data_IF_131371690212
#
_entry.id   IF_131371690212
#
_cell.length_a   1.000
_cell.length_b   1.000
_cell.length_c   1.000
_cell.angle_alpha   90.00
_cell.angle_beta   90.00
_cell.angle_gamma   90.00
#
_symmetry.space_group_name_H-M   'P 1'
#
loop_
_entity.id
_entity.type
_entity.pdbx_description
1 polymer ?
#
# COMPACT_ATOMS: atom_id res chain seq x y z
N UNK A 1 -46.50 -1.14 50.10
CA UNK A 1 -45.64 -0.05 49.98
C UNK A 1 -43.97 -0.68 49.58
N UNK A 2 -44.13 -0.95 48.15
CA UNK A 2 -43.91 -0.22 47.13
C UNK A 2 -42.26 -0.23 47.19
N UNK A 3 -42.24 -1.07 45.89
CA UNK A 3 -41.09 -0.53 44.89
C UNK A 3 -40.38 0.52 44.33
N UNK A 4 -39.42 0.90 43.86
CA UNK A 4 -39.12 1.73 43.17
C UNK A 4 -38.24 0.99 42.14
N UNK A 5 -38.75 0.75 40.40
CA UNK A 5 -38.01 0.16 39.83
C UNK A 5 -36.93 1.57 39.09
N UNK A 6 -35.90 0.91 39.56
CA UNK A 6 -34.95 1.63 39.11
C UNK A 6 -34.70 2.00 36.95
N UNK A 7 -35.52 3.11 37.39
CA UNK A 7 -35.56 3.31 35.38
C UNK A 7 -34.55 3.88 34.76
N UNK A 8 -34.15 2.76 34.20
CA UNK A 8 -32.75 2.69 32.83
C UNK A 8 -33.14 4.19 31.75
N UNK A 9 -32.48 5.03 32.68
CA UNK A 9 -32.51 6.15 31.21
C UNK A 9 -31.97 5.82 30.33
N UNK A 10 -32.85 5.75 28.82
CA UNK A 10 -32.37 4.94 28.14
C UNK A 10 -31.91 6.34 27.53
N UNK A 11 -30.38 6.82 27.40
CA UNK A 11 -29.81 8.00 26.56
C UNK A 11 -30.17 7.96 25.24
N UNK A 12 -31.04 9.04 24.39
CA UNK A 12 -30.68 8.90 22.89
C UNK A 12 -29.59 8.73 22.02
N UNK A 13 -29.50 7.42 22.06
CA UNK A 13 -28.37 7.13 20.71
C UNK A 13 -28.36 7.68 19.51
N UNK A 14 -27.49 8.81 19.36
CA UNK A 14 -27.54 9.61 17.97
C UNK A 14 -27.56 8.81 17.15
N UNK A 15 -28.87 8.30 16.09
CA UNK A 15 -29.57 7.24 15.74
C UNK A 15 -28.59 7.53 14.02
N UNK A 16 -27.68 6.92 13.66
CA UNK A 16 -26.90 7.22 12.30
C UNK A 16 -28.45 7.82 11.36
N UNK A 17 -28.52 8.57 10.35
CA UNK A 17 -29.44 8.88 9.79
C UNK A 17 -28.89 8.90 8.11
N UNK A 18 -29.60 7.87 7.64
CA UNK A 18 -29.42 7.56 5.87
C UNK A 18 -30.16 8.83 4.96
N UNK A 19 -28.93 9.00 4.19
CA UNK A 19 -29.04 10.25 3.11
C UNK A 19 -29.69 9.73 1.94
N UNK A 20 -29.60 10.60 0.64
CA UNK A 20 -30.35 9.97 -0.18
C UNK A 20 -29.08 8.85 -0.94
N UNK A 21 -29.47 7.55 -1.67
CA UNK A 21 -31.48 7.72 -2.33
C UNK A 21 -31.73 6.48 -1.23
N UNK A 22 -31.23 6.78 0.38
CA UNK A 22 -32.21 5.45 0.73
C UNK A 22 -32.38 6.29 2.15
N UNK A 23 -32.54 7.73 2.10
CA UNK A 23 -33.60 8.33 3.10
C UNK A 23 -35.20 8.40 3.20
N UNK A 24 -35.69 8.10 1.59
CA UNK A 24 -37.22 7.95 1.67
C UNK A 24 -37.40 7.71 -0.17
N UNK A 25 -37.17 6.81 -0.45
CA UNK A 25 -37.16 6.10 -1.73
C UNK A 25 -38.33 5.32 -2.11
N UNK A 26 -39.00 4.90 -3.03
CA UNK A 26 -40.34 4.29 -3.12
C UNK A 26 -39.66 3.07 -2.83
N UNK A 27 -39.14 2.79 -1.80
CA UNK A 27 -38.66 0.90 -2.08
C UNK A 27 -39.16 -0.09 -1.55
N UNK A 28 -38.31 -1.15 -1.76
CA UNK A 28 -39.39 -2.20 -1.71
C UNK A 28 -39.03 -3.44 -0.28
N UNK A 29 -38.16 -2.71 0.24
CA UNK A 29 -37.79 -3.42 1.26
C UNK A 29 -36.93 -2.18 2.32
N UNK A 30 -36.87 -2.54 3.85
CA UNK A 30 -36.22 -1.32 4.76
C UNK A 30 -35.06 -2.44 5.41
N UNK A 31 -34.03 -2.38 5.07
CA UNK A 31 -32.84 -3.02 5.73
C UNK A 31 -32.47 -1.95 7.20
N UNK A 32 -32.71 -2.09 7.77
CA UNK A 32 -32.81 -1.73 9.58
C UNK A 32 -31.53 -2.33 10.40
N UNK A 33 -30.57 -1.11 10.18
CA UNK A 33 -29.39 -1.56 10.95
C UNK A 33 -29.56 -2.03 12.96
N UNK A 34 -28.09 -2.67 13.50
CA UNK A 34 -27.87 -2.71 14.82
C UNK A 34 -28.18 -1.47 15.71
N UNK A 35 -28.30 -0.40 15.14
CA UNK A 35 -27.98 1.16 15.55
C UNK A 35 -29.73 1.72 15.41
N UNK A 36 -30.48 1.10 14.32
CA UNK A 36 -31.75 1.60 14.22
C UNK A 36 -32.04 2.55 13.04
N UNK A 37 -30.97 2.59 12.26
CA UNK A 37 -31.02 3.22 11.14
C UNK A 37 -31.68 2.44 9.76
N UNK A 38 -32.73 3.09 8.91
CA UNK A 38 -33.52 2.66 8.01
C UNK A 38 -33.06 2.77 6.73
N UNK A 39 -32.63 1.86 6.34
CA UNK A 39 -32.25 2.50 4.49
C UNK A 39 -33.48 1.94 3.62
N UNK A 40 -33.50 2.30 3.36
CA UNK A 40 -35.01 2.29 2.14
C UNK A 40 -34.18 1.87 0.79
N UNK A 41 -34.70 0.29 0.36
CA UNK A 41 -33.54 0.33 -0.51
C UNK A 41 -34.33 -0.90 -1.79
N UNK A 42 -33.94 -0.64 -2.93
CA UNK A 42 -34.50 -2.21 -4.12
C UNK A 42 -34.39 -3.53 -3.68
N UNK A 43 -35.26 -4.35 -4.21
CA UNK A 43 -34.75 -5.83 -4.42
C UNK A 43 -34.43 -6.05 -5.21
N UNK A 44 -34.51 -5.57 -6.42
CA UNK A 44 -34.09 -5.96 -7.90
C UNK A 44 -32.05 -5.55 -7.77
N UNK A 45 -32.19 -4.43 -7.17
CA UNK A 45 -29.99 -4.15 -7.01
C UNK A 45 -29.80 -4.93 -5.89
N UNK A 46 -30.04 -5.01 -4.89
CA UNK A 46 -29.60 -6.53 -3.61
C UNK A 46 -29.83 -7.43 -4.52
N UNK A 47 -30.68 -8.14 -5.03
CA UNK A 47 -30.85 -9.59 -5.31
C UNK A 47 -30.00 -9.50 -6.47
N UNK A 48 -29.34 -8.39 -7.07
CA UNK A 48 -28.34 -8.67 -8.49
C UNK A 48 -27.27 -8.77 -7.49
N UNK A 49 -26.47 -8.25 -6.90
CA UNK A 49 -25.37 -7.89 -6.16
C UNK A 49 -24.79 -9.12 -5.38
N UNK A 50 -26.00 -9.38 -4.35
CA UNK A 50 -25.69 -10.40 -3.03
C UNK A 50 -27.00 -11.95 -3.42
N UNK A 51 -26.21 -12.87 -3.56
CA UNK A 51 -27.45 -13.58 -3.84
C UNK A 51 -27.90 -14.64 -2.12
N UNK A 52 -26.97 -13.37 -1.06
CA UNK A 52 -27.72 -13.66 0.40
C UNK A 52 -28.72 -13.30 0.21
N UNK A 53 -28.83 -11.88 0.09
CA UNK A 53 -30.33 -10.94 -0.15
C UNK A 53 -31.21 -11.45 -1.01
N UNK A 54 -30.75 -12.17 -2.22
CA UNK A 54 -31.60 -12.67 -3.50
C UNK A 54 -32.21 -14.28 -2.39
N UNK A 55 -31.58 -14.51 -1.70
CA UNK A 55 -32.36 -16.13 -0.93
C UNK A 55 -33.19 -15.30 0.12
N UNK A 56 -32.86 -14.07 0.72
CA UNK A 56 -33.43 -13.81 2.42
C UNK A 56 -34.67 -13.58 1.49
N UNK A 57 -34.97 -12.52 0.35
CA UNK A 57 -36.30 -12.17 -0.04
C UNK A 57 -36.71 -13.04 -0.77
N UNK A 58 -36.05 -14.14 -0.75
CA UNK A 58 -37.40 -15.54 -1.16
C UNK A 58 -38.22 -16.42 0.34
N UNK A 59 -37.37 -16.10 1.10
CA UNK A 59 -38.11 -16.16 2.00
C UNK A 59 -39.87 -15.57 2.21
N UNK A 60 -40.34 -17.22 2.96
CA UNK A 60 -41.53 -16.93 3.30
C UNK A 60 -42.01 -15.91 4.43
N UNK A 61 -42.93 -14.77 4.23
CA UNK A 61 -43.05 -13.34 5.08
C UNK A 61 -43.98 -14.08 6.22
N UNK A 62 -44.25 -13.58 7.31
CA UNK A 62 -45.11 -14.00 8.29
C UNK A 62 -46.49 -13.26 7.41
N UNK A 63 -47.88 -14.06 7.63
CA UNK A 63 -49.13 -12.85 7.43
C UNK A 63 -49.81 -11.86 8.07
N UNK A 64 -48.49 -11.53 8.53
CA UNK A 64 -48.55 -10.14 9.71
C UNK A 64 -47.96 -9.14 9.11
N UNK A 65 -47.31 -8.96 7.96
CA UNK A 65 -46.37 -8.24 7.91
C UNK A 65 -46.83 -6.94 7.55
N UNK A 66 -46.09 -5.70 7.90
CA UNK A 66 -46.31 -4.75 7.00
C UNK A 66 -45.99 -4.54 5.77
N UNK A 67 -46.80 -3.68 5.64
CA UNK A 67 -46.96 -3.02 3.45
C UNK A 67 -45.37 -3.19 3.07
N UNK A 68 -44.73 -2.82 3.56
CA UNK A 68 -42.85 -2.94 2.95
C UNK A 68 -41.96 -3.56 4.09
N UNK A 69 -41.51 -5.04 3.87
CA UNK A 69 -40.95 -5.68 4.65
C UNK A 69 -39.80 -5.00 5.18
N UNK A 70 -39.28 -5.32 6.50
CA UNK A 70 -38.12 -4.81 7.46
C UNK A 70 -36.82 -6.19 7.69
N UNK A 71 -35.55 -5.56 7.25
CA UNK A 71 -34.83 -6.99 7.22
C UNK A 71 -33.90 -6.50 8.11
N UNK A 72 -33.84 -6.88 9.42
CA UNK A 72 -32.72 -6.60 10.56
C UNK A 72 -31.42 -6.68 10.33
N UNK A 73 -30.64 -6.53 10.29
CA UNK A 73 -29.05 -6.87 9.70
C UNK A 73 -28.31 -6.44 11.33
N UNK A 74 -27.25 -7.20 11.30
CA UNK A 74 -26.20 -6.76 12.35
C UNK A 74 -25.20 -5.64 12.40
N UNK A 75 -24.97 -5.04 11.15
CA UNK A 75 -23.92 -3.66 10.69
C UNK A 75 -24.91 -2.35 11.05
N UNK A 76 -24.09 -1.86 11.79
CA UNK A 76 -24.96 0.01 12.20
C UNK A 76 -24.57 0.25 10.77
N UNK A 77 -25.34 1.63 11.28
CA UNK A 77 -25.38 2.42 9.58
C UNK A 77 -24.67 2.95 9.54
N UNK A 78 -23.48 3.07 10.11
CA UNK A 78 -22.31 4.25 8.74
C UNK A 78 -21.68 2.49 7.95
N UNK A 79 -21.60 1.65 8.81
CA UNK A 79 -20.84 0.51 7.60
C UNK A 79 -22.03 0.32 6.65
N UNK A 80 -23.35 0.13 7.11
CA UNK A 80 -24.35 -0.29 5.98
C UNK A 80 -24.16 0.97 5.00
N UNK A 81 -24.32 1.92 5.09
CA UNK A 81 -24.15 3.62 4.32
C UNK A 81 -23.18 2.70 3.31
N UNK A 82 -21.99 2.70 3.61
CA UNK A 82 -20.98 2.52 3.10
C UNK A 82 -20.86 1.22 2.02
N UNK A 83 -21.39 0.44 2.64
CA UNK A 83 -21.79 -0.85 1.80
C UNK A 83 -22.68 -0.70 0.78
N UNK A 84 -24.01 -0.01 1.06
CA UNK A 84 -24.63 -0.08 -0.51
C UNK A 84 -24.68 0.57 -1.24
N UNK A 85 -23.54 1.99 -0.76
CA UNK A 85 -23.23 2.60 -1.58
C UNK A 85 -22.30 2.22 -3.07
N UNK A 86 -21.73 1.03 -2.18
CA UNK A 86 -20.79 0.38 -3.26
C UNK A 86 -21.06 0.01 -4.81
N UNK A 87 -22.57 -0.28 -4.52
CA UNK A 87 -23.35 -1.10 -5.64
C UNK A 87 -24.83 -0.16 -6.03
N UNK A 88 -24.76 0.84 -5.37
CA UNK A 88 -25.82 1.57 -6.03
C UNK A 88 -25.64 2.51 -7.14
N UNK A 89 -26.58 2.44 -8.30
CA UNK A 89 -26.37 3.87 -8.93
C UNK A 89 -26.12 5.26 -8.08
N UNK A 90 -25.67 5.92 -8.75
CA UNK A 90 -25.03 7.25 -8.61
C UNK A 90 -24.83 7.59 -7.37
N UNK A 91 -24.32 7.00 -6.11
CA UNK A 91 -23.76 7.01 -5.26
C UNK A 91 -22.33 6.81 -4.81
N UNK A 92 -21.62 8.18 -4.52
CA UNK A 92 -20.09 8.02 -3.98
C UNK A 92 -19.99 7.42 -2.76
N UNK A 93 -19.19 6.55 -2.39
CA UNK A 93 -18.42 6.27 -1.16
C UNK A 93 -18.25 7.67 -0.89
N UNK A 94 -18.86 7.89 0.57
CA UNK A 94 -18.37 9.25 1.41
C UNK A 94 -17.24 9.03 1.94
N UNK A 95 -15.81 9.79 1.96
CA UNK A 95 -14.81 10.84 2.38
C UNK A 95 -14.48 8.93 3.81
N UNK A 96 -13.69 7.97 3.29
CA UNK A 96 -13.49 7.32 4.15
C UNK A 96 -12.28 6.68 4.75
N UNK A 97 -11.77 6.34 5.52
CA UNK A 97 -10.32 5.44 5.92
C UNK A 97 -10.22 4.18 5.32
N UNK A 98 -8.87 3.42 5.48
CA UNK A 98 -8.42 2.40 4.97
C UNK A 98 -9.42 1.56 6.11
N UNK A 99 -9.54 1.88 7.24
CA UNK A 99 -9.70 1.06 8.03
C UNK A 99 -11.29 0.34 7.80
N UNK A 100 -11.65 1.61 7.74
CA UNK A 100 -13.39 1.55 7.45
C UNK A 100 -13.79 0.99 5.74
N UNK A 101 -13.16 1.15 5.19
CA UNK A 101 -13.02 0.71 3.94
C UNK A 101 -12.95 -1.22 4.13
N UNK A 102 -11.35 -1.47 4.52
CA UNK A 102 -11.82 -2.80 4.86
C UNK A 102 -12.72 -3.62 5.68
N UNK A 103 -13.16 -2.79 6.09
CA UNK A 103 -14.43 -3.66 7.15
C UNK A 103 -15.79 -3.68 6.26
N UNK A 104 -15.99 -2.79 4.95
CA UNK A 104 -16.81 -2.94 4.12
C UNK A 104 -16.39 -3.67 3.35
N UNK A 105 -15.38 -3.96 2.99
CA UNK A 105 -14.94 -5.10 2.33
C UNK A 105 -15.25 -6.53 2.30
N UNK A 106 -14.88 -6.61 3.55
CA UNK A 106 -14.79 -7.66 3.97
C UNK A 106 -16.52 -8.13 4.64
N UNK A 107 -17.58 -7.29 5.14
CA UNK A 107 -18.74 -7.11 5.24
C UNK A 107 -19.62 -8.28 3.50
N UNK A 108 -19.03 -7.14 2.78
CA UNK A 108 -19.68 -6.82 1.15
C UNK A 108 -19.40 -8.38 0.95
N UNK A 109 -17.98 -8.54 0.56
CA UNK A 109 -17.79 -10.01 -0.05
C UNK A 109 -17.18 -11.45 0.77
N UNK A 110 -17.70 -11.00 2.02
CA UNK A 110 -17.59 -12.52 2.73
C UNK A 110 -18.70 -12.84 3.67
N UNK A 111 -19.85 -11.26 4.16
CA UNK A 111 -20.90 -12.05 4.54
C UNK A 111 -22.09 -11.50 3.94
N UNK A 112 -22.22 -11.44 2.56
CA UNK A 112 -23.19 -10.87 1.63
C UNK A 112 -22.47 -11.18 0.32
N UNK A 113 -21.46 -12.12 0.36
CA UNK A 113 -21.03 -12.65 -1.37
C UNK A 113 -21.30 -11.88 -2.17
N UNK A 114 -20.75 -10.27 -2.18
CA UNK A 114 -21.11 -9.55 -3.09
C UNK A 114 -20.30 -9.36 -3.92
N UNK A 115 -19.92 -10.40 -4.45
CA UNK A 115 -18.36 -10.23 -5.75
C UNK A 115 -18.40 -9.97 -7.11
N UNK A 116 -20.07 -9.63 -7.34
CA UNK A 116 -19.91 -8.84 -8.68
C UNK A 116 -19.28 -7.24 -8.57
N UNK A 117 -19.66 -6.48 -7.08
CA UNK A 117 -18.79 -5.40 -7.37
C UNK A 117 -16.77 -5.61 -6.48
N UNK A 118 -16.37 -6.79 -6.95
CA UNK A 118 -15.11 -6.48 -6.42
C UNK A 118 -14.37 -6.17 -7.79
N UNK A 119 -14.18 -6.18 -8.97
CA UNK A 119 -13.76 -4.94 -9.83
C UNK A 119 -13.57 -3.82 -9.53
N UNK A 120 -15.00 -3.18 -8.73
CA UNK A 120 -15.05 -1.19 -8.89
C UNK A 120 -14.50 -1.27 -7.38
N UNK A 121 -14.55 -1.79 -6.49
CA UNK A 121 -14.01 -2.13 -4.87
C UNK A 121 -12.17 -2.49 -4.94
N UNK A 122 -11.75 -3.20 -5.97
CA UNK A 122 -10.43 -3.32 -6.01
C UNK A 122 -9.39 -1.87 -6.93
N UNK A 123 -10.66 -1.47 -7.84
CA UNK A 123 -9.94 -0.21 -7.82
C UNK A 123 -9.88 0.80 -7.24
N UNK A 124 -11.33 1.03 -6.64
CA UNK A 124 -10.61 1.93 -4.83
C UNK A 124 -9.73 1.84 -4.06
N UNK A 125 -9.33 0.91 -3.59
CA UNK A 125 -8.24 0.10 -2.97
C UNK A 125 -6.58 0.59 -3.64
N UNK A 126 -6.57 0.74 -5.20
CA UNK A 126 -5.93 0.68 -5.78
C UNK A 126 -5.37 2.30 -5.64
N UNK A 127 -6.43 3.24 -5.28
CA UNK A 127 -5.96 4.41 -5.25
C UNK A 127 -5.34 4.65 -3.78
N UNK A 128 -5.19 4.09 -2.84
CA UNK A 128 -4.54 3.61 -1.51
C UNK A 128 -2.93 3.26 -1.97
N UNK A 129 -2.47 2.62 -2.91
CA UNK A 129 -1.42 1.98 -2.88
C UNK A 129 -0.31 2.68 -2.77
N UNK A 130 0.30 4.19 -2.66
CA UNK A 130 1.05 5.10 -1.94
C UNK A 130 0.97 5.44 -0.81
N UNK A 131 -0.19 5.44 -0.29
CA UNK A 131 -0.31 6.18 1.20
C UNK A 131 -0.45 5.21 1.98
N UNK A 132 -1.17 4.19 1.94
CA UNK A 132 -1.25 2.88 2.78
C UNK A 132 -0.77 1.47 2.21
N UNK A 133 0.33 1.32 1.51
CA UNK A 133 0.73 -0.38 1.02
C UNK A 133 0.57 -1.65 1.54
N UNK A 134 0.99 -1.39 3.12
CA UNK A 134 0.21 -2.36 3.86
C UNK A 134 -0.71 -2.88 3.66
N UNK A 135 -2.01 -1.73 4.53
CA UNK A 135 -2.88 -2.56 4.19
C UNK A 135 -3.90 -2.68 2.63
N UNK A 136 -3.31 -2.16 1.80
CA UNK A 136 -3.55 -2.43 0.40
C UNK A 136 -3.03 -3.99 0.16
N UNK A 137 -2.16 -4.26 0.39
CA UNK A 137 -1.45 -5.83 -0.10
C UNK A 137 -1.73 -6.46 1.32
N UNK A 138 -2.28 -6.88 2.38
CA UNK A 138 -3.07 -7.33 3.00
C UNK A 138 -4.70 -7.50 2.86
N UNK A 139 -5.10 -6.65 2.11
CA UNK A 139 -6.71 -6.63 1.08
C UNK A 139 -6.28 -7.60 0.28
N UNK A 140 -5.43 -7.28 -0.26
CA UNK A 140 -5.37 -8.07 -1.65
C UNK A 140 -5.33 -9.31 -1.80
N UNK A 141 -3.95 -9.80 -1.08
CA UNK A 141 -4.00 -11.09 -0.56
C UNK A 141 -5.12 -11.95 -0.09
N UNK A 142 -5.54 -11.19 0.96
CA UNK A 142 -7.13 -11.82 1.86
C UNK A 142 -8.33 -12.20 0.51
N UNK A 143 -7.95 -11.28 -0.49
CA UNK A 143 -9.06 -11.12 -1.83
C UNK A 143 -8.83 -11.55 -2.96
N UNK A 144 -7.23 -12.03 -3.05
CA UNK A 144 -6.42 -12.86 -4.07
C UNK A 144 -6.57 -11.92 -5.27
N UNK A 145 -6.25 -10.98 -4.98
CA UNK A 145 -5.90 -9.78 -6.16
C UNK A 145 -4.25 -9.82 -6.59
N UNK A 146 -3.84 -10.68 -7.16
CA UNK A 146 -2.19 -10.69 -7.23
C UNK A 146 -1.80 -9.37 -7.85
N UNK A 147 -2.66 -8.93 -8.28
CA UNK A 147 -1.69 -7.72 -9.74
C UNK A 147 -2.05 -6.57 -8.41
N UNK A 148 -2.68 -6.41 -7.75
CA UNK A 148 -2.69 -4.85 -6.82
C UNK A 148 -1.70 -5.50 -5.57
N UNK A 149 -1.38 -7.03 -4.94
CA UNK A 149 -0.98 -7.46 -4.25
C UNK A 149 0.54 -6.82 -4.70
N UNK A 150 1.05 -7.41 -5.90
CA UNK A 150 2.33 -7.26 -6.20
C UNK A 150 2.69 -5.38 -6.19
N UNK A 151 1.74 -4.58 -7.20
CA UNK A 151 1.58 -3.57 -6.71
C UNK A 151 2.02 -3.03 -5.61
N UNK A 152 1.17 -2.81 -4.39
CA UNK A 152 1.91 -2.74 -3.26
C UNK A 152 2.78 -3.24 -2.36
N UNK A 153 3.23 -4.82 -2.38
CA UNK A 153 3.92 -4.86 -2.37
C UNK A 153 5.77 -3.91 -3.25
N UNK A 154 5.26 -3.45 -3.88
CA UNK A 154 6.72 -3.10 -4.81
C UNK A 154 6.47 -1.32 -4.01
N UNK A 155 5.61 -0.70 -3.57
CA UNK A 155 5.23 0.12 -3.16
C UNK A 155 6.01 0.28 -1.54
N UNK A 156 6.40 -1.02 -0.78
CA UNK A 156 6.13 -0.84 0.69
C UNK A 156 8.23 -0.78 0.30
N UNK A 157 8.45 -1.19 -0.91
CA UNK A 157 10.16 -1.02 -1.15
C UNK A 157 10.46 0.36 -0.74
N UNK A 158 9.21 1.55 -0.78
CA UNK A 158 10.08 2.88 -0.89
C UNK A 158 9.84 3.18 0.50
N UNK A 159 9.49 2.53 1.53
CA UNK A 159 9.81 2.55 3.22
C UNK A 159 10.35 1.50 4.03
N UNK A 160 11.09 1.60 5.34
CA UNK A 160 12.04 0.56 5.97
C UNK A 160 10.25 -0.29 6.40
N UNK A 161 10.53 -1.46 5.97
CA UNK A 161 9.70 -2.54 6.03
C UNK A 161 9.83 -3.17 7.49
N UNK A 162 11.24 -2.77 8.25
CA UNK A 162 11.69 -3.88 9.49
C UNK A 162 11.91 -2.94 10.62
N UNK A 163 11.35 -2.09 10.38
CA UNK A 163 11.14 -0.57 12.08
C UNK A 163 9.87 -0.97 12.32
N UNK A 164 9.69 -1.65 13.59
CA UNK A 164 8.44 -1.25 14.20
C UNK A 164 8.11 0.49 14.50
N UNK A 165 7.23 0.90 13.99
CA UNK A 165 6.29 1.77 13.85
C UNK A 165 5.86 1.99 15.23
N UNK A 166 5.56 2.79 16.09
CA UNK A 166 5.43 3.04 17.59
C UNK A 166 3.55 2.26 17.37
N UNK A 167 3.22 2.94 16.04
CA UNK A 167 1.99 2.46 15.65
C UNK A 167 1.74 1.18 14.95
N UNK A 168 1.91 0.08 15.66
CA UNK A 168 1.21 -1.39 14.48
C UNK A 168 -0.08 -0.67 13.27
N UNK A 169 0.90 -1.25 12.31
CA UNK A 169 -0.53 -0.95 11.64
C UNK A 169 -1.28 -1.26 11.65
N UNK A 170 -3.39 -1.04 11.51
CA UNK A 170 -4.16 -2.06 12.07
C UNK A 170 -4.43 -2.81 10.70
N UNK A 171 -3.73 -2.60 9.35
CA UNK A 171 -3.39 -3.70 8.39
C UNK A 171 -2.93 -4.82 9.32
N UNK A 172 -1.73 -5.21 9.58
CA UNK A 172 -1.01 -5.99 10.56
C UNK A 172 -1.96 -6.92 11.41
N UNK A 173 -3.03 -6.67 12.34
CA UNK A 173 -4.17 -7.42 12.85
C UNK A 173 -4.84 -8.22 11.72
N UNK A 174 -5.13 -8.18 10.61
CA UNK A 174 -5.80 -9.05 9.65
C UNK A 174 -4.72 -9.85 8.80
N UNK A 175 -3.65 -9.24 8.24
CA UNK A 175 -2.57 -10.13 7.51
C UNK A 175 -2.18 -11.72 8.24
N UNK A 176 -2.34 -12.52 7.66
CA UNK A 176 -1.68 -13.91 8.01
C UNK A 176 -0.40 -13.70 8.17
N UNK A 177 0.52 -14.19 9.45
CA UNK A 177 1.51 -14.80 9.08
C UNK A 177 2.35 -15.00 8.09
N UNK A 178 2.02 -15.92 7.56
CA UNK A 178 2.07 -16.30 6.60
C UNK A 178 2.59 -15.67 5.30
N UNK A 179 1.33 -14.52 4.96
CA UNK A 179 1.44 -13.39 4.03
C UNK A 179 2.64 -12.40 4.21
N UNK A 180 2.23 -11.94 5.70
CA UNK A 180 3.74 -11.21 5.86
C UNK A 180 5.07 -11.65 5.96
N UNK A 181 5.35 -13.14 6.12
CA UNK A 181 6.20 -13.14 6.33
C UNK A 181 6.79 -13.58 4.64
N UNK A 182 6.12 -14.08 3.78
CA UNK A 182 6.20 -13.47 2.28
C UNK A 182 6.16 -12.29 1.49
N UNK A 183 5.89 -11.10 2.21
CA UNK A 183 6.28 -9.87 1.93
C UNK A 183 7.41 -9.59 2.41
N UNK A 184 8.18 -9.70 3.57
CA UNK A 184 9.56 -9.63 4.25
C UNK A 184 10.09 -10.39 3.25
N UNK A 185 9.98 -11.57 3.17
CA UNK A 185 10.82 -12.04 2.21
C UNK A 185 11.15 -11.38 0.67
N UNK A 186 9.78 -11.13 0.06
CA UNK A 186 10.61 -10.41 -0.89
C UNK A 186 11.30 -9.12 -1.09
N UNK A 187 10.88 -8.63 0.14
CA UNK A 187 11.23 -7.10 0.44
C UNK A 187 12.84 -7.36 0.62
N UNK A 188 13.63 -8.42 1.48
CA UNK A 188 14.98 -8.80 1.76
C UNK A 188 15.06 -9.38 0.41
N UNK A 189 14.83 -9.64 -0.22
CA UNK A 189 15.47 -10.30 -2.00
C UNK A 189 15.69 -8.88 -2.81
N UNK A 190 14.82 -8.19 -2.15
CA UNK A 190 14.63 -6.64 -3.10
C UNK A 190 15.99 -5.88 -2.89
N UNK A 191 16.18 -5.92 -1.61
CA UNK A 191 17.12 -5.46 -1.25
C UNK A 191 18.59 -5.61 -0.43
N UNK A 192 18.77 -7.23 -0.99
CA UNK A 192 19.69 -7.83 -1.37
C UNK A 192 20.55 -7.36 -2.89
N UNK A 193 19.19 -7.80 -3.62
CA UNK A 193 19.69 -7.48 -5.27
C UNK A 193 19.94 -5.99 -5.40
N UNK A 194 19.44 -5.23 -4.69
CA UNK A 194 20.07 -3.39 -5.17
C UNK A 194 20.90 -3.55 -4.67
N UNK A 195 21.14 -3.99 -3.19
CA UNK A 195 22.41 -3.63 -2.58
C UNK A 195 23.94 -3.95 -3.41
N UNK A 196 23.64 -5.66 -3.74
CA UNK A 196 25.02 -6.33 -4.64
C UNK A 196 24.92 -5.61 -5.65
N UNK A 197 24.38 -5.17 -6.11
CA UNK A 197 25.01 -4.09 -7.56
C UNK A 197 25.55 -3.06 -7.03
N UNK A 198 25.65 -2.70 -6.16
CA UNK A 198 26.32 -1.02 -6.15
C UNK A 198 27.53 -1.77 -4.86
N UNK A 199 27.87 -2.87 -4.25
CA UNK A 199 28.77 -3.54 -3.58
C UNK A 199 30.39 -3.15 -4.27
N UNK A 200 31.36 -2.51 -3.83
CA UNK A 200 32.38 -3.30 -4.70
C UNK A 200 33.05 -5.14 -4.87
N UNK A 201 32.17 -5.70 -4.19
CA UNK A 201 32.25 -6.91 -3.95
C UNK A 201 31.75 -7.55 -5.58
N UNK A 202 30.88 -6.60 -5.97
CA UNK A 202 29.81 -7.01 -7.55
C UNK A 202 30.65 -6.93 -8.53
N UNK A 203 29.90 -6.84 -9.79
CA UNK A 203 30.44 -6.41 -11.29
C UNK A 203 30.25 -4.81 -11.46
N UNK A 204 31.42 -4.58 -11.74
CA UNK A 204 31.50 -3.09 -11.88
C UNK A 204 31.96 -3.06 -13.03
N UNK A 205 31.72 -3.54 -13.95
CA UNK A 205 32.08 -3.53 -15.67
C UNK A 205 30.58 -2.48 -16.33
N UNK A 206 29.50 -2.37 -15.44
CA UNK A 206 28.41 -1.41 -15.76
C UNK A 206 29.03 -0.01 -15.73
N UNK A 207 29.95 0.25 -14.70
CA UNK A 207 29.99 2.01 -14.79
C UNK A 207 31.17 2.36 -15.55
N UNK A 208 30.88 3.26 -16.67
CA UNK A 208 31.53 3.96 -17.33
C UNK A 208 32.78 4.78 -16.82
N UNK A 209 33.78 4.68 -17.78
CA UNK A 209 35.30 5.38 -17.33
C UNK A 209 35.43 6.74 -16.98
N UNK A 210 34.24 7.20 -18.22
CA UNK A 210 34.44 8.43 -18.01
C UNK A 210 34.75 9.77 -17.35
N UNK A 211 34.33 9.05 -16.22
CA UNK A 211 33.63 10.01 -15.11
C UNK A 211 34.80 10.85 -13.99
N UNK A 212 34.89 11.32 -13.16
CA UNK A 212 35.89 12.44 -12.59
C UNK A 212 36.58 11.47 -11.59
N UNK A 213 35.41 10.63 -10.96
CA UNK A 213 36.54 9.51 -9.85
C UNK A 213 37.38 8.20 -10.41
N UNK A 214 37.52 8.12 -11.13
CA UNK A 214 38.60 7.65 -12.14
C UNK A 214 39.51 8.30 -12.90
N UNK A 215 39.02 9.39 -13.13
CA UNK A 215 39.96 10.38 -14.31
C UNK A 215 40.78 11.44 -13.62
N UNK A 216 40.62 11.97 -12.09
CA UNK A 216 41.07 12.92 -11.19
C UNK A 216 42.56 12.90 -10.95
N UNK A 217 43.40 13.79 -11.33
CA UNK A 217 45.10 13.38 -11.18
C UNK A 217 45.20 14.23 -9.94
N UNK A 218 44.21 15.18 -9.39
CA UNK A 218 44.51 16.05 -8.06
C UNK A 218 44.54 15.41 -6.66
N UNK A 219 43.12 14.38 -6.48
CA UNK A 219 43.10 13.36 -5.32
C UNK A 219 44.53 12.37 -5.31
N UNK A 220 44.72 12.72 -3.64
CA UNK A 220 45.95 11.71 -3.27
C UNK A 220 45.09 10.58 -2.48
N UNK A 221 44.11 10.19 -2.41
CA UNK A 221 42.78 9.35 -1.74
C UNK A 221 42.53 8.25 -2.90
N UNK A 222 43.44 7.55 -3.42
CA UNK A 222 42.68 6.29 -4.10
C UNK A 222 42.73 5.09 -3.32
N UNK A 223 41.74 4.67 -3.13
CA UNK A 223 41.80 3.56 -1.80
C UNK A 223 41.28 2.02 -2.51
N UNK A 224 41.10 2.16 -4.07
CA UNK A 224 40.59 0.95 -4.51
C UNK A 224 41.17 1.04 -6.10
N UNK A 225 41.28 -0.29 -6.63
CA UNK A 225 41.43 -0.55 -8.60
C UNK A 225 40.22 -1.41 -8.53
N UNK A 226 39.76 -0.68 -9.57
CA UNK A 226 38.50 -1.51 -9.97
C UNK A 226 39.16 -2.20 -11.73
N UNK A 227 37.95 -3.14 -12.17
CA UNK A 227 38.28 -3.18 -13.12
C UNK A 227 37.20 -3.08 -14.48
N UNK A 228 36.66 -2.20 -14.84
CA UNK A 228 35.63 -2.00 -15.73
C UNK A 228 35.19 -2.95 -17.07
N UNK A 229 34.60 -2.26 -17.84
CA UNK A 229 34.04 -3.14 -18.83
C UNK A 229 35.16 -2.88 -20.17
N UNK A 230 35.80 -2.40 -20.40
CA UNK A 230 36.95 -1.99 -21.13
C UNK A 230 38.00 -3.03 -21.11
N UNK A 231 38.30 -3.78 -19.88
CA UNK A 231 38.96 -4.77 -19.46
C UNK A 231 40.18 -4.44 -18.63
N UNK A 232 40.16 -2.91 -18.27
CA UNK A 232 41.22 -2.17 -17.59
C UNK A 232 41.12 -1.96 -16.52
N UNK A 233 42.25 -2.27 -15.84
CA UNK A 233 42.41 -1.50 -14.52
C UNK A 233 41.93 -0.38 -14.13
N UNK A 234 40.97 0.32 -13.49
CA UNK A 234 41.15 1.74 -12.85
C UNK A 234 41.52 2.17 -12.17
N UNK A 235 41.99 3.17 -11.25
CA UNK A 235 42.27 3.73 -10.07
C UNK A 235 40.82 4.99 -9.63
N UNK A 236 40.12 4.09 -8.70
CA UNK A 236 38.92 4.89 -8.16
C UNK A 236 39.20 5.77 -7.00
N UNK A 237 38.51 6.79 -6.98
CA UNK A 237 38.61 8.16 -5.43
C UNK A 237 38.15 6.88 -4.12
N UNK A 238 38.22 7.25 -3.49
CA UNK A 238 38.29 6.87 -2.27
C UNK A 238 36.49 7.51 -1.77
N UNK A 239 36.37 8.66 -2.21
CA UNK A 239 34.94 9.17 -1.95
C UNK A 239 33.88 8.26 -2.75
N UNK A 240 33.84 8.24 -3.66
CA UNK A 240 33.12 6.96 -4.53
C UNK A 240 33.31 6.03 -4.17
N UNK A 241 34.30 5.18 -3.62
CA UNK A 241 33.72 3.79 -3.34
C UNK A 241 32.86 4.18 -1.92
N UNK A 242 33.36 4.69 -1.21
CA UNK A 242 32.34 5.09 0.41
C UNK A 242 31.35 6.08 -0.02
N UNK A 243 30.44 6.36 -1.01
CA UNK A 243 29.01 6.50 -1.68
C UNK A 243 28.83 5.38 -1.96
N UNK A 244 29.49 4.79 -2.72
CA UNK A 244 28.77 3.36 -3.31
C UNK A 244 28.45 2.29 -2.38
N UNK A 245 29.15 2.22 -0.53
CA UNK A 245 29.16 1.43 -0.29
C UNK A 245 27.97 2.18 1.09
N UNK A 246 27.33 3.12 1.34
CA UNK A 246 26.66 3.89 1.93
C UNK A 246 25.59 3.93 1.34
N UNK A 247 25.70 3.73 -0.17
CA UNK A 247 24.35 3.90 -1.07
C UNK A 247 23.59 2.05 -0.54
N UNK A 248 24.80 1.12 -0.48
CA UNK A 248 24.43 -0.02 -0.33
C UNK A 248 23.75 -0.22 1.33
N UNK A 249 24.05 0.53 1.79
CA UNK A 249 23.13 0.46 3.24
C UNK A 249 21.73 0.71 3.65
N UNK A 250 21.88 2.44 2.65
CA UNK A 250 20.84 2.80 2.32
C UNK A 250 19.52 1.91 1.38
N UNK A 251 20.05 0.74 0.86
CA UNK A 251 19.02 0.26 -0.11
C UNK A 251 18.70 -0.81 0.65
N UNK A 252 19.49 -1.29 1.74
CA UNK A 252 19.13 -2.68 2.37
C UNK A 252 17.83 -2.23 3.41
N UNK A 253 17.77 -0.76 3.36
CA UNK A 253 16.43 -0.68 4.04
C UNK A 253 15.40 -0.03 3.19
N UNK A 254 15.48 0.76 2.17
CA UNK A 254 14.76 1.11 1.01
C UNK A 254 15.61 1.09 -0.12
N UNK A 255 14.85 -0.36 -0.74
CA UNK A 255 15.26 -0.85 -1.63
C UNK A 255 14.90 0.24 -2.85
N UNK A 256 13.89 0.92 -2.85
CA UNK A 256 13.57 1.99 -3.84
C UNK A 256 13.91 3.16 -2.87
N UNK A 257 14.68 4.30 -3.41
CA UNK A 257 15.05 5.24 -2.77
C UNK A 257 15.44 6.51 -3.54
N UNK A 258 15.60 7.90 -3.02
CA UNK A 258 15.40 8.59 -4.28
C UNK A 258 16.75 8.81 -3.63
N UNK A 259 17.59 8.73 -4.59
CA UNK A 259 19.04 8.65 -4.15
C UNK A 259 20.16 10.12 -4.35
N UNK A 260 19.27 10.73 -5.30
CA UNK A 260 19.49 12.45 -5.26
C UNK A 260 19.35 12.89 -3.70
N UNK A 261 18.20 12.91 -3.11
CA UNK A 261 17.68 13.12 -1.89
C UNK A 261 18.53 12.67 -0.57
N UNK A 262 19.20 11.76 -0.74
CA UNK A 262 19.36 10.74 0.20
C UNK A 262 20.90 11.56 0.75
N UNK A 263 21.17 11.34 2.31
CA UNK A 263 22.41 11.57 3.20
C UNK A 263 23.74 11.46 2.85
N UNK A 264 23.67 10.12 1.60
CA UNK A 264 25.09 9.64 1.12
C UNK A 264 25.15 10.60 0.00
N UNK A 265 24.59 10.83 -1.09
CA UNK A 265 24.37 12.27 -1.70
C UNK A 265 25.01 13.64 -0.87
N UNK A 266 24.90 13.57 -0.09
CA UNK A 266 25.00 14.69 0.24
C UNK A 266 26.28 15.38 0.91
N UNK A 267 26.84 13.68 1.65
CA UNK A 267 27.86 13.85 2.51
C UNK A 267 29.15 13.26 1.34
N UNK A 268 28.90 12.66 -0.16
CA UNK A 268 29.96 12.59 -1.16
C UNK A 268 30.59 13.83 -1.78
N UNK A 269 29.27 14.45 -1.72
CA UNK A 269 29.24 15.92 -2.31
C UNK A 269 30.49 16.97 -1.59
N UNK A 270 30.58 16.85 -0.05
CA UNK A 270 31.29 17.44 0.45
C UNK A 270 32.38 17.18 0.53
N UNK A 271 32.15 15.79 0.55
CA UNK A 271 33.76 15.25 0.16
C UNK A 271 34.87 15.42 -1.15
N UNK A 272 33.86 14.91 -2.05
CA UNK A 272 34.43 15.44 -3.04
C UNK A 272 34.88 16.74 -3.71
N UNK A 273 34.08 17.51 -2.78
CA UNK A 273 34.46 19.11 -3.44
C UNK A 273 35.56 19.39 -2.79
N UNK A 274 35.89 18.91 -1.71
CA UNK A 274 37.93 19.36 -0.98
C UNK A 274 38.67 19.27 -2.37
N UNK A 275 38.51 18.64 -3.13
CA UNK A 275 39.68 18.51 -4.60
C UNK A 275 39.29 19.47 -5.26
N UNK A 276 40.44 20.51 -6.48
CA UNK A 276 40.15 21.48 -7.05
C UNK A 276 39.50 21.11 -8.05
N UNK A 277 40.04 19.54 -9.05
CA UNK A 277 39.48 19.17 -9.63
C UNK A 277 37.93 18.97 -9.65
N UNK A 278 37.56 17.70 -8.48
CA UNK A 278 35.90 16.98 -8.60
C UNK A 278 34.91 18.04 -7.94
N UNK A 279 35.45 19.08 -7.37
CA UNK A 279 34.27 20.46 -7.54
C UNK A 279 33.47 20.81 -8.25
N UNK A 280 34.19 21.32 -9.66
CA UNK A 280 34.24 21.30 -10.90
C UNK A 280 32.51 20.89 -11.54
N UNK A 281 32.92 19.45 -11.07
CA UNK A 281 32.49 18.02 -12.28
C UNK A 281 31.71 17.46 -11.31
N UNK A 282 31.92 17.01 -10.30
CA UNK A 282 31.57 15.80 -9.27
C UNK A 282 29.80 15.80 -8.84
N UNK A 283 29.19 17.50 -9.14
CA UNK A 283 27.65 17.46 -9.14
C UNK A 283 26.93 16.76 -9.97
N UNK A 284 27.14 17.51 -11.33
CA UNK A 284 26.14 16.96 -13.24
C UNK A 284 27.17 15.56 -13.09
N UNK A 285 28.21 15.02 -13.16
CA UNK A 285 28.91 13.61 -13.19
C UNK A 285 28.13 12.29 -11.85
N UNK A 286 27.86 12.73 -11.06
CA UNK A 286 27.28 12.13 -10.13
C UNK A 286 25.71 11.70 -9.94
N UNK A 287 25.22 13.28 -10.78
CA UNK A 287 23.85 13.02 -11.13
C UNK A 287 23.76 12.29 -12.48
N UNK A 288 24.15 12.70 -13.82
CA UNK A 288 24.62 11.73 -14.76
C UNK A 288 24.46 10.54 -14.18
N UNK A 289 25.19 9.87 -13.28
CA UNK A 289 25.70 8.40 -13.29
C UNK A 289 24.37 7.83 -12.59
N UNK A 290 24.18 8.56 -11.69
CA UNK A 290 22.66 8.31 -10.92
C UNK A 290 21.18 7.91 -11.28
N UNK A 291 21.34 9.00 -12.41
CA UNK A 291 20.32 8.67 -13.10
C UNK A 291 20.45 8.10 -14.62
N UNK A 292 21.17 8.24 -15.19
CA UNK A 292 21.47 7.33 -16.34
C UNK A 292 21.86 5.73 -16.53
N UNK A 293 22.76 5.19 -14.88
CA UNK A 293 23.15 4.27 -14.96
C UNK A 293 22.54 3.24 -13.80
N UNK A 294 22.85 4.27 -12.71
CA UNK A 294 22.19 3.30 -11.23
C UNK A 294 20.72 3.25 -11.16
N UNK A 295 19.80 4.42 -11.33
CA UNK A 295 18.31 4.20 -11.42
C UNK A 295 17.54 3.20 -12.25
N UNK A 296 18.32 3.40 -13.40
CA UNK A 296 17.86 1.87 -14.53
C UNK A 296 18.26 0.72 -13.85
N UNK A 297 19.35 0.26 -13.79
CA UNK A 297 19.76 -0.87 -13.36
C UNK A 297 19.21 -1.67 -12.04
N UNK A 298 19.05 -0.71 -10.94
CA UNK A 298 18.20 -0.81 -9.26
C UNK A 298 16.82 -1.06 -10.17
N UNK A 299 16.02 -0.58 -10.47
CA UNK A 299 15.06 -0.78 -11.37
C UNK A 299 14.57 -2.06 -11.59
N UNK A 300 15.25 -2.19 -13.04
CA UNK A 300 15.63 -3.82 -13.53
C UNK A 300 16.25 -4.95 -12.70
N UNK A 301 16.79 -4.85 -11.80
CA UNK A 301 17.20 -5.39 -10.33
C UNK A 301 16.02 -6.25 -9.91
N UNK A 302 15.15 -5.06 -9.32
CA UNK A 302 13.91 -4.85 -8.60
C UNK A 302 12.72 -5.74 -9.26
N UNK A 303 12.27 -5.50 -10.61
CA UNK A 303 11.58 -5.66 -11.54
C UNK A 303 11.59 -7.66 -11.69
N UNK A 304 12.86 -8.01 -11.55
CA UNK A 304 13.53 -9.26 -11.58
C UNK A 304 13.08 -10.15 -10.83
N UNK A 305 12.69 -9.28 -9.56
CA UNK A 305 12.43 -10.46 -8.01
C UNK A 305 11.03 -10.50 -8.07
N UNK A 306 10.47 -11.62 -8.00
CA UNK A 306 8.82 -12.18 -7.80
C UNK A 306 8.62 -12.25 -6.49
N UNK A 307 7.44 -11.61 -6.52
CA UNK A 307 6.31 -11.78 -5.16
C UNK A 307 5.72 -13.48 -5.23
N UNK A 308 6.21 -13.76 -4.23
CA UNK A 308 5.36 -15.49 -3.94
C UNK A 308 4.15 -14.92 -3.12
N UNK A 309 3.05 -16.30 -3.56
CA UNK A 309 1.70 -16.06 -3.44
C UNK A 309 1.30 -17.08 -2.27
#
# INVERSE_FOLDING_TARGET
>A
MSDPALDSADTPRVSFSPTYPFDNAPAETILRSSDGAEFYVHHAILSLVSPVFKTIFQLPQPETSPAIPVIDVDEDGALLDRMVRLFYPATQLATTTMDELRDTIQVALMKYDMHVVAPSIKQQVREWVSSDPLAVYALAVQHHWNDLAVAAAKETLKHPIRIPTADTPSALRHLSAAAHHKLLHYHYQCAISAQTSVTTIGDLRWVPNEFVWFNCTKCSSHNSIWYLADGISHRVQKWFTDFLAHLGEVLLVTPVTNILESKCMYDTLKTASECSICRTLVFDQLKDFVVLHSMPKLAMLIDAVELQF
#
